data_IF_776443201673
#
_entry.id   IF_776443201673
#
_cell.length_a   1.000
_cell.length_b   1.000
_cell.length_c   1.000
_cell.angle_alpha   90.00
_cell.angle_beta   90.00
_cell.angle_gamma   90.00
#
_symmetry.space_group_name_H-M   'P 1'
#
loop_
_entity.id
_entity.type
_entity.pdbx_description
1 polymer ?
#
# COMPACT_ATOMS: atom_id res chain seq x y z
N UNK A 1 -4.60 -8.31 12.52
CA UNK A 1 -5.21 -7.27 13.82
C UNK A 1 -5.41 -6.06 13.05
N UNK A 2 -5.08 -5.13 12.63
CA UNK A 2 -6.03 -4.35 11.64
C UNK A 2 -7.08 -4.63 10.20
N UNK A 3 -6.68 -5.40 9.69
CA UNK A 3 -7.82 -6.48 8.35
C UNK A 3 -8.42 -6.73 9.52
N UNK A 4 -8.87 -7.19 10.50
CA UNK A 4 -9.80 -8.15 11.33
C UNK A 4 -10.65 -7.01 12.03
N UNK A 5 -10.42 -5.97 12.44
CA UNK A 5 -10.77 -4.40 13.03
C UNK A 5 -12.07 -3.88 11.72
N UNK A 6 -11.49 -3.96 10.36
CA UNK A 6 -11.75 -3.86 9.19
C UNK A 6 -12.66 -4.18 8.54
N UNK A 7 -13.15 -5.81 8.88
CA UNK A 7 -13.92 -6.54 7.77
C UNK A 7 -14.82 -6.31 7.62
N UNK A 8 -15.98 -5.99 8.76
CA UNK A 8 -17.32 -5.47 8.54
C UNK A 8 -17.22 -4.30 7.31
N UNK A 9 -16.26 -3.04 7.26
CA UNK A 9 -16.31 -2.06 6.43
C UNK A 9 -16.02 -2.45 5.25
N UNK A 10 -15.59 -3.50 4.77
CA UNK A 10 -14.92 -4.16 3.54
C UNK A 10 -15.87 -5.21 2.86
N UNK A 11 -16.82 -5.68 3.66
CA UNK A 11 -17.65 -6.73 3.39
C UNK A 11 -16.87 -7.85 3.84
N UNK A 12 -16.15 -8.12 4.30
CA UNK A 12 -15.12 -9.42 4.87
C UNK A 12 -16.07 -10.09 5.82
N UNK A 13 -15.43 -11.08 5.38
CA UNK A 13 -16.54 -12.24 6.73
C UNK A 13 -15.40 -12.03 8.19
N UNK A 14 -16.77 -12.21 9.44
CA UNK A 14 -15.48 -11.33 10.35
C UNK A 14 -15.10 -12.62 11.29
N UNK A 15 -15.22 -14.00 10.78
CA UNK A 15 -14.35 -15.10 11.26
C UNK A 15 -13.43 -15.58 9.94
N UNK A 16 -13.49 -14.60 9.71
CA UNK A 16 -12.00 -15.38 7.95
C UNK A 16 -10.86 -15.75 8.55
N UNK A 17 -10.37 -15.27 9.92
CA UNK A 17 -9.00 -15.73 10.27
C UNK A 17 -9.47 -17.26 11.04
N UNK A 18 -10.29 -17.88 11.24
CA UNK A 18 -10.72 -19.17 11.93
C UNK A 18 -10.63 -19.76 10.45
N UNK A 19 -11.31 -19.54 9.64
CA UNK A 19 -11.30 -20.67 8.40
C UNK A 19 -10.53 -20.29 6.89
N UNK A 20 -9.66 -19.33 7.02
CA UNK A 20 -8.70 -19.64 5.80
C UNK A 20 -7.12 -19.55 6.47
N UNK A 21 -6.74 -19.82 6.02
CA UNK A 21 -4.91 -19.53 6.19
C UNK A 21 -4.69 -18.64 5.44
N UNK A 22 -3.50 -17.52 5.84
CA UNK A 22 -2.62 -16.86 4.76
C UNK A 22 -1.46 -16.93 4.55
N UNK A 23 -1.15 -16.52 2.76
CA UNK A 23 0.39 -16.93 3.28
C UNK A 23 0.49 -15.46 1.92
N UNK A 24 1.44 -15.15 2.57
CA UNK A 24 2.08 -13.73 2.28
C UNK A 24 3.59 -14.03 1.26
N UNK A 25 3.63 -13.86 0.33
CA UNK A 25 4.83 -14.20 -0.46
C UNK A 25 5.66 -12.66 -1.48
N UNK A 26 6.45 -12.74 -0.78
CA UNK A 26 7.10 -11.62 -1.19
C UNK A 26 8.23 -11.94 -2.45
N UNK A 27 8.24 -12.03 -3.69
CA UNK A 27 9.35 -13.06 -4.30
C UNK A 27 10.56 -12.55 -4.52
N UNK A 28 11.29 -13.07 -5.12
CA UNK A 28 13.05 -13.29 -4.83
C UNK A 28 13.56 -13.61 -3.48
N UNK A 29 13.24 -15.03 -2.95
CA UNK A 29 13.45 -15.25 -1.84
C UNK A 29 14.76 -15.58 -1.28
N UNK A 30 15.91 -14.96 -2.29
CA UNK A 30 17.15 -14.93 -1.90
C UNK A 30 17.94 -13.64 -1.48
N UNK A 31 17.23 -13.24 -2.15
CA UNK A 31 17.28 -11.38 -1.07
C UNK A 31 16.55 -10.91 -0.14
N UNK A 32 17.05 -11.14 0.52
CA UNK A 32 16.52 -10.22 2.20
C UNK A 32 16.02 -9.32 1.99
N UNK A 33 14.62 -9.19 2.46
CA UNK A 33 13.28 -8.16 2.56
C UNK A 33 13.10 -8.07 3.72
N UNK A 34 14.02 -6.81 4.68
CA UNK A 34 13.93 -6.76 5.95
C UNK A 34 13.21 -5.09 6.32
N UNK A 35 12.94 -4.99 6.62
CA UNK A 35 12.30 -3.45 7.16
C UNK A 35 10.99 -2.89 7.17
N UNK A 36 9.87 -2.10 7.79
CA UNK A 36 8.64 -1.81 8.53
C UNK A 36 7.76 -1.64 7.34
N UNK A 37 8.57 -0.52 6.12
CA UNK A 37 8.38 0.15 4.93
C UNK A 37 7.34 -0.53 4.18
N UNK A 38 6.83 -1.65 4.31
CA UNK A 38 6.00 -2.60 2.99
C UNK A 38 4.67 -2.65 4.05
N UNK A 39 4.77 -2.25 5.15
CA UNK A 39 3.42 -2.61 5.81
C UNK A 39 1.86 -2.16 5.10
N UNK A 40 2.16 -0.58 4.36
CA UNK A 40 0.65 -0.53 4.27
C UNK A 40 0.18 -0.67 3.14
N UNK A 41 1.47 -1.82 2.24
CA UNK A 41 1.79 -2.96 1.04
C UNK A 41 1.18 -3.90 1.44
N UNK A 42 1.73 -4.62 2.56
CA UNK A 42 0.94 -5.87 2.94
C UNK A 42 -0.42 -5.44 3.78
N UNK A 43 -1.22 -4.73 4.36
CA UNK A 43 -2.25 -4.18 4.70
C UNK A 43 -3.23 -4.55 3.28
N UNK A 44 -2.76 -3.44 2.20
CA UNK A 44 -3.42 -3.40 1.29
C UNK A 44 -3.54 -4.43 0.56
N UNK A 45 -2.53 -5.24 0.13
CA UNK A 45 -2.53 -6.83 -0.53
C UNK A 45 -3.30 -7.53 0.28
N UNK A 46 -3.58 -7.71 1.70
CA UNK A 46 -4.17 -8.83 2.01
C UNK A 46 -5.72 -8.48 2.33
N UNK A 47 -5.60 -7.13 2.38
CA UNK A 47 -7.49 -6.44 1.91
C UNK A 47 -7.89 -6.63 0.79
N UNK A 48 -7.17 -6.64 -0.17
CA UNK A 48 -7.35 -7.04 -1.56
C UNK A 48 -7.89 -8.52 -1.99
N UNK A 49 -7.14 -9.21 -0.94
CA UNK A 49 -6.95 -10.69 -1.19
C UNK A 49 -8.24 -11.15 -0.44
N UNK A 50 -8.92 -10.75 0.74
CA UNK A 50 -9.94 -11.34 1.38
C UNK A 50 -11.56 -10.47 1.19
N UNK A 51 -11.41 -9.01 0.51
CA UNK A 51 -12.25 -8.81 -0.22
C UNK A 51 -12.83 -8.56 -1.48
N UNK A 52 -11.68 -9.43 -2.15
CA UNK A 52 -12.01 -9.68 -3.75
C UNK A 52 -11.81 -8.14 -4.61
N UNK A 53 -11.25 -7.16 -4.21
CA UNK A 53 -11.24 -5.72 -4.41
C UNK A 53 -9.87 -6.17 -5.51
N UNK A 54 -9.39 -5.69 -6.54
CA UNK A 54 -8.58 -5.38 -7.32
C UNK A 54 -7.62 -4.23 -7.31
N UNK A 55 -6.28 -4.41 -7.01
CA UNK A 55 -5.55 -3.32 -7.01
C UNK A 55 -4.90 -2.95 -8.71
N UNK A 56 -4.39 -1.77 -8.84
CA UNK A 56 -3.89 -1.16 -10.20
C UNK A 56 -2.38 -1.26 -9.74
N UNK A 57 -1.91 -1.99 -11.25
CA UNK A 57 -0.82 -2.85 -11.31
C UNK A 57 0.34 -1.68 -11.31
N UNK A 58 -0.34 -0.62 -11.84
CA UNK A 58 0.94 0.60 -11.85
C UNK A 58 0.78 1.92 -10.37
N UNK A 59 0.34 1.04 -9.57
CA UNK A 59 0.36 2.07 -8.32
C UNK A 59 1.30 1.43 -7.50
N UNK A 60 2.50 2.13 -6.56
CA UNK A 60 3.59 1.71 -6.15
C UNK A 60 3.38 2.49 -4.43
N UNK A 61 3.20 1.83 -3.29
CA UNK A 61 3.21 2.38 -2.31
C UNK A 61 3.90 1.76 -1.29
N UNK A 62 4.61 3.08 -0.39
CA UNK A 62 5.31 2.40 1.03
C UNK A 62 4.79 3.29 2.49
N UNK A 63 5.19 2.26 3.65
CA UNK A 63 4.68 3.52 5.01
C UNK A 63 4.72 1.98 6.00
N UNK A 64 5.07 2.52 6.70
CA UNK A 64 5.16 1.87 8.02
C UNK A 64 3.71 1.97 8.36
N UNK A 65 3.31 0.93 9.21
CA UNK A 65 1.81 1.15 9.60
C UNK A 65 2.12 0.44 10.76
N UNK A 66 0.84 1.30 12.13
CA UNK A 66 0.43 1.09 13.00
C UNK A 66 -0.63 -0.33 13.11
N UNK A 67 -0.30 -0.52 14.79
CA UNK A 67 -2.09 -1.31 14.71
C UNK A 67 -3.28 -1.05 14.87
N UNK A 68 -3.44 0.42 14.41
CA UNK A 68 -4.63 1.85 14.47
C UNK A 68 -4.72 2.09 13.27
N UNK A 69 -3.91 1.71 12.31
CA UNK A 69 -3.80 2.37 10.76
C UNK A 69 -2.91 3.02 10.51
N UNK A 70 -2.56 4.33 11.70
CA UNK A 70 -1.72 5.50 11.12
C UNK A 70 -0.29 4.92 10.14
N UNK A 71 -0.19 5.62 9.28
CA UNK A 71 0.93 5.47 8.14
C UNK A 71 1.92 6.25 8.48
N UNK A 72 3.10 5.71 9.16
CA UNK A 72 4.71 6.18 9.23
C UNK A 72 5.97 6.76 8.89
N UNK A 73 5.88 7.49 8.12
CA UNK A 73 6.82 8.10 7.63
C UNK A 73 8.11 6.76 7.08
N UNK A 74 8.99 6.69 6.15
CA UNK A 74 10.11 5.76 5.97
C UNK A 74 10.90 6.59 4.67
N UNK A 75 11.88 6.14 5.29
CA UNK A 75 13.03 6.09 4.56
C UNK A 75 13.58 5.72 2.55
N UNK A 76 14.47 6.54 2.63
CA UNK A 76 14.69 5.87 0.86
C UNK A 76 13.52 6.54 -0.28
N UNK A 77 13.10 7.69 0.22
CA UNK A 77 11.82 8.12 -0.71
C UNK A 77 12.66 8.57 -2.12
N UNK A 78 13.37 9.23 -2.47
CA UNK A 78 13.93 9.15 -3.55
C UNK A 78 14.37 8.14 -4.52
N UNK A 79 15.28 6.89 -3.77
CA UNK A 79 15.67 5.88 -4.77
C UNK A 79 14.08 5.09 -4.78
N UNK A 80 13.08 4.76 -4.09
CA UNK A 80 11.87 4.13 -4.09
C UNK A 80 11.20 5.28 -5.68
N UNK A 81 10.98 6.08 -5.62
CA UNK A 81 10.50 7.12 -6.64
C UNK A 81 10.87 6.85 -7.65
N UNK A 82 12.90 6.62 -7.86
CA UNK A 82 13.05 6.37 -8.45
C UNK A 82 13.33 4.69 -9.66
N UNK A 83 13.14 4.33 -8.71
CA UNK A 83 12.64 2.66 -8.51
C UNK A 83 11.60 2.09 -9.68
N UNK A 84 10.06 3.12 -8.55
CA UNK A 84 8.73 3.15 -9.32
C UNK A 84 8.74 3.58 -10.89
N UNK A 85 9.70 5.20 -11.00
CA UNK A 85 9.49 5.45 -12.28
C UNK A 85 9.65 4.51 -13.22
N UNK A 86 11.19 3.77 -13.16
CA UNK A 86 11.89 2.64 -13.86
C UNK A 86 10.90 1.33 -14.25
N UNK A 87 10.53 0.82 -13.15
CA UNK A 87 8.97 0.16 -13.50
C UNK A 87 8.10 0.74 -13.90
N UNK A 88 8.14 1.42 -14.08
CA UNK A 88 7.00 1.70 -15.26
C UNK A 88 5.21 2.51 -14.16
N UNK A 89 5.88 2.44 -12.53
CA UNK A 89 4.26 2.88 -12.01
C UNK A 89 3.94 4.56 -12.41
N UNK A 90 3.18 4.38 -12.00
CA UNK A 90 2.23 5.89 -12.29
C UNK A 90 2.10 6.91 -11.59
N UNK A 91 1.67 5.82 -10.50
CA UNK A 91 1.01 6.61 -8.86
C UNK A 91 2.22 6.02 -7.66
N UNK A 92 2.12 7.11 -7.08
CA UNK A 92 3.02 6.27 -5.84
C UNK A 92 2.60 6.62 -4.75
N UNK A 93 2.17 6.22 -3.79
CA UNK A 93 0.95 6.11 -2.55
C UNK A 93 2.56 6.00 -1.04
N UNK A 94 2.24 7.48 -0.72
CA UNK A 94 3.85 8.12 0.22
C UNK A 94 2.91 8.19 1.43
N UNK A 95 3.37 7.96 2.83
CA UNK A 95 3.34 8.86 4.26
C UNK A 95 3.11 10.37 4.13
N UNK A 96 2.48 10.61 4.47
CA UNK A 96 1.64 12.14 4.43
C UNK A 96 3.19 12.83 4.93
N UNK A 97 4.26 12.45 5.83
CA UNK A 97 5.34 12.95 6.63
C UNK A 97 6.48 12.81 5.70
N UNK A 98 6.17 11.95 4.63
CA UNK A 98 7.47 12.43 3.66
C UNK A 98 7.17 13.16 2.39
N UNK A 99 6.14 13.74 2.72
CA UNK A 99 6.02 14.68 1.88
C UNK A 99 7.31 15.89 0.80
N UNK A 100 7.46 16.26 2.79
CA UNK A 100 9.06 17.32 2.51
C UNK A 100 10.00 16.62 1.36
N UNK A 101 10.05 15.14 1.49
CA UNK A 101 11.32 14.51 0.98
C UNK A 101 11.21 14.33 -0.81
N UNK A 102 10.13 15.29 -1.19
CA UNK A 102 10.18 15.14 -2.80
C UNK A 102 10.77 16.41 -3.48
N UNK A 103 11.36 17.14 -2.37
CA UNK A 103 12.69 18.12 -2.81
C UNK A 103 13.75 17.20 -3.39
N UNK A 104 14.17 16.36 -2.44
CA UNK A 104 15.50 15.38 -2.79
C UNK A 104 14.92 14.31 -4.62
N UNK A 105 13.90 14.25 -5.41
CA UNK A 105 13.65 13.86 -5.97
C UNK A 105 13.92 14.72 -7.38
N UNK A 106 14.60 14.04 -8.46
CA UNK A 106 14.51 15.32 -9.74
C UNK A 106 13.38 15.84 -10.33
N UNK A 107 12.99 16.91 -10.46
CA UNK A 107 12.29 17.64 -11.13
C UNK A 107 11.11 16.65 -12.29
N UNK A 108 12.37 16.20 -13.08
CA UNK A 108 11.64 15.27 -14.14
C UNK A 108 10.35 14.00 -13.58
N UNK A 109 11.19 13.59 -12.80
CA UNK A 109 10.57 12.23 -12.26
C UNK A 109 9.25 12.94 -11.47
N UNK A 110 9.45 13.90 -10.64
CA UNK A 110 8.02 14.51 -9.74
C UNK A 110 6.86 14.95 -10.95
N UNK A 111 7.28 15.42 -12.30
CA UNK A 111 6.46 15.39 -13.48
C UNK A 111 5.72 14.41 -14.33
N UNK A 112 6.60 13.02 -14.18
CA UNK A 112 5.92 12.17 -14.55
C UNK A 112 5.53 11.06 -13.45
N UNK A 113 5.35 10.77 -12.26
CA UNK A 113 4.96 10.19 -11.37
C UNK A 113 3.81 11.18 -10.68
N UNK A 114 2.61 10.53 -10.42
CA UNK A 114 1.47 11.32 -9.35
C UNK A 114 1.73 11.06 -8.08
N UNK A 115 2.30 11.72 -7.05
CA UNK A 115 2.36 11.50 -5.39
C UNK A 115 1.10 11.24 -4.63
N UNK A 116 0.54 10.90 -4.22
CA UNK A 116 -0.69 10.69 -3.61
C UNK A 116 -0.04 10.05 -1.78
N UNK A 117 -0.70 11.31 -0.71
CA UNK A 117 0.14 11.31 0.01
C UNK A 117 -0.97 11.12 1.19
N UNK A 118 -0.61 10.05 2.11
CA UNK A 118 -1.35 9.56 3.54
C UNK A 118 -1.10 8.90 4.34
N UNK A 119 -2.35 9.67 5.39
CA UNK A 119 -2.14 9.69 7.08
C UNK A 119 -2.42 8.05 7.31
N UNK A 120 -3.39 7.64 6.98
CA UNK A 120 -4.05 6.47 7.78
C UNK A 120 -4.26 5.64 5.87
N UNK A 121 -4.27 4.06 7.05
CA UNK A 121 -4.48 2.71 6.04
C UNK A 121 -5.77 2.72 5.32
N UNK A 122 -6.56 3.46 5.68
CA UNK A 122 -8.14 3.45 4.72
C UNK A 122 -7.70 4.65 3.98
N UNK A 123 -7.08 6.03 3.61
CA UNK A 123 -6.91 6.27 2.23
C UNK A 123 -6.04 5.66 1.58
N UNK A 124 -5.45 5.02 1.90
CA UNK A 124 -4.25 4.09 1.26
C UNK A 124 -5.24 3.07 0.22
N UNK A 125 -6.21 2.53 1.11
CA UNK A 125 -7.12 1.48 0.27
C UNK A 125 -7.99 2.47 -0.48
N UNK A 126 -8.86 3.67 -0.46
CA UNK A 126 -9.75 4.32 -1.12
C UNK A 126 -9.10 4.88 -2.53
N UNK A 127 -7.36 4.90 -2.18
CA UNK A 127 -6.69 5.29 -3.80
C UNK A 127 -5.98 3.84 -4.35
N UNK A 128 -6.10 2.83 -3.63
CA UNK A 128 -5.30 1.45 -4.50
C UNK A 128 -6.61 1.18 -4.91
N UNK A 129 -7.92 1.10 -4.53
CA UNK A 129 -9.07 0.11 -5.21
C UNK A 129 -9.85 0.87 -5.99
N UNK A 130 -9.58 2.23 -6.00
CA UNK A 130 -10.64 3.49 -6.72
C UNK A 130 -11.92 3.53 -6.52
N UNK A 131 -12.93 3.56 -7.59
CA UNK A 131 -14.44 3.94 -7.26
C UNK A 131 -15.04 2.75 -8.06
N UNK A 132 -14.18 1.17 -7.63
CA UNK A 132 -14.64 0.23 -8.29
C UNK A 132 -15.73 0.02 -7.78
N UNK A 133 -16.93 -0.47 -7.89
CA UNK A 133 -18.52 -0.89 -7.34
C UNK A 133 -18.00 -2.39 -6.69
N UNK A 134 -18.89 -2.59 -6.04
CA UNK A 134 -19.02 -4.24 -5.28
C UNK A 134 -19.52 -4.92 -6.39
N UNK A 135 -18.83 -6.04 -6.75
CA UNK A 135 -19.19 -7.28 -7.33
C UNK A 135 -19.43 -7.89 -6.05
N UNK A 136 -21.10 -7.97 -6.52
CA UNK A 136 -21.98 -8.90 -5.62
C UNK A 136 -21.64 -10.53 -6.13
N UNK A 137 -20.74 -11.18 -5.44
CA UNK A 137 -21.35 -12.34 -5.15
C UNK A 137 -22.40 -12.96 -4.93
#
# INVERSE_FOLDING_TARGET
TYARSRAASLGIAGDFYEKKDIHIHVPTGAIPKDGPSAGVTMAVALLSALSGRSVAKDIGMTGEITLRGKVLSVGGIKEKALAAHRAGIKRVILPKENEKDLEEIPRQIREELEFVFVDHVDDALQMAFGNGRMSSK
#
